data_IF_002730034466
#
_entry.id   IF_002730034466
#
_cell.length_a   1.000
_cell.length_b   1.000
_cell.length_c   1.000
_cell.angle_alpha   90.00
_cell.angle_beta   90.00
_cell.angle_gamma   90.00
#
_symmetry.space_group_name_H-M   'P 1'
#
loop_
_entity.id
_entity.type
_entity.pdbx_description
1 polymer ?
#
# COMPACT_ATOMS: atom_id res chain seq x y z
N UNK A 1 -6.15 6.20 -9.57
CA UNK A 1 -4.73 5.10 -9.70
C UNK A 1 -3.98 6.13 -10.43
N UNK A 2 -3.96 6.92 -10.78
CA UNK A 2 -2.57 7.55 -11.66
C UNK A 2 -1.65 8.17 -11.20
N UNK A 3 -1.65 8.87 -10.03
CA UNK A 3 -0.85 9.57 -9.28
C UNK A 3 0.22 8.81 -8.66
N UNK A 4 -0.72 7.73 -8.17
CA UNK A 4 -0.28 6.53 -6.64
C UNK A 4 1.04 5.91 -7.88
N UNK A 5 0.57 5.18 -9.24
CA UNK A 5 1.51 4.62 -10.24
C UNK A 5 2.38 5.27 -10.55
N UNK A 6 2.59 6.65 -10.65
CA UNK A 6 3.13 7.63 -11.05
C UNK A 6 4.59 7.58 -9.95
N UNK A 7 3.77 7.60 -8.80
CA UNK A 7 4.88 7.87 -7.93
C UNK A 7 5.60 6.49 -7.72
N UNK A 8 5.09 5.08 -7.60
CA UNK A 8 5.59 3.82 -7.62
C UNK A 8 6.59 3.88 -8.61
N UNK A 9 5.98 4.16 -10.02
CA UNK A 9 7.07 4.12 -10.95
C UNK A 9 7.99 4.87 -11.03
N UNK A 10 8.48 5.68 -10.28
CA UNK A 10 9.49 7.34 -10.02
C UNK A 10 10.29 6.27 -9.17
N UNK A 11 9.79 5.77 -7.86
CA UNK A 11 10.45 5.38 -6.47
C UNK A 11 11.43 4.00 -7.25
N UNK A 12 10.45 3.25 -8.39
CA UNK A 12 11.21 1.83 -8.71
C UNK A 12 12.29 2.15 -10.00
N UNK A 13 12.47 3.07 -10.98
CA UNK A 13 12.51 3.54 -11.96
C UNK A 13 13.36 4.65 -11.91
N UNK A 14 13.30 5.83 -11.15
CA UNK A 14 14.39 6.65 -11.16
C UNK A 14 15.23 6.68 -9.59
N UNK A 15 14.23 6.35 -8.53
CA UNK A 15 15.62 6.22 -7.44
C UNK A 15 15.78 5.03 -7.00
N UNK A 16 15.78 3.94 -7.67
CA UNK A 16 16.45 2.07 -7.83
C UNK A 16 15.93 1.71 -6.05
N UNK A 17 14.37 2.20 -5.51
CA UNK A 17 14.27 1.26 -4.88
C UNK A 17 14.21 0.03 -5.10
N UNK A 18 14.04 -1.16 -4.01
CA UNK A 18 13.68 -2.36 -4.12
C UNK A 18 12.64 -3.03 -3.51
N UNK A 19 11.66 -2.34 -2.31
CA UNK A 19 10.91 -2.89 -2.08
C UNK A 19 9.79 -1.40 -1.59
N UNK A 20 8.37 -1.70 -1.69
CA UNK A 20 7.48 -0.60 -1.35
C UNK A 20 6.57 -1.22 -0.24
N UNK A 21 6.44 -0.92 1.06
CA UNK A 21 5.84 -1.50 2.33
C UNK A 21 4.86 -0.19 2.36
N UNK A 22 3.51 0.33 2.59
CA UNK A 22 2.60 0.64 3.09
C UNK A 22 1.51 0.21 3.97
N UNK A 23 0.93 0.73 4.60
CA UNK A 23 0.09 0.06 5.60
C UNK A 23 -1.09 1.12 5.47
N UNK A 24 -2.46 0.35 5.40
CA UNK A 24 -3.76 1.32 5.51
C UNK A 24 -4.48 0.77 6.65
N UNK A 25 -5.51 1.59 7.18
CA UNK A 25 -6.78 0.80 8.20
C UNK A 25 -7.45 -0.32 7.33
N UNK A 26 -7.47 -1.62 8.51
CA UNK A 26 -8.17 -2.49 7.90
C UNK A 26 -9.51 -2.78 7.23
N UNK A 27 -10.63 -1.64 8.04
CA UNK A 27 -12.00 -1.36 7.08
C UNK A 27 -11.55 -0.23 5.88
N UNK A 28 -10.29 0.19 5.37
CA UNK A 28 -10.05 1.03 4.29
C UNK A 28 -9.86 0.20 3.30
N UNK A 29 -11.09 -0.98 2.65
CA UNK A 29 -11.24 -1.61 1.66
C UNK A 29 -10.82 -0.95 0.32
N UNK A 30 -11.35 0.33 0.23
CA UNK A 30 -10.89 1.17 -1.28
C UNK A 30 -9.29 1.12 -1.42
N UNK A 31 -8.98 1.17 -0.13
CA UNK A 31 -6.96 1.61 -0.62
C UNK A 31 -6.63 0.12 -0.26
N UNK A 32 -7.02 -0.24 0.06
CA UNK A 32 -6.97 -2.20 -0.02
C UNK A 32 -7.07 -3.01 -1.16
N UNK A 33 -8.31 -2.59 -2.36
CA UNK A 33 -8.46 -2.83 -3.30
C UNK A 33 -7.77 -2.22 -4.99
N UNK A 34 -7.00 -0.79 -4.24
CA UNK A 34 -6.42 -0.12 -4.98
C UNK A 34 -4.93 -0.75 -5.15
N UNK A 35 -4.54 -0.65 -3.89
CA UNK A 35 -3.46 -1.72 -3.79
C UNK A 35 -2.87 -3.15 -4.61
N UNK A 36 -3.84 -3.82 -4.31
CA UNK A 36 -3.91 -5.25 -4.62
C UNK A 36 -4.40 -4.84 -6.38
N UNK A 37 -4.70 -3.91 -6.91
CA UNK A 37 -5.04 -3.73 -8.35
C UNK A 37 -3.20 -3.38 -9.02
N UNK A 38 -2.40 -2.74 -8.13
CA UNK A 38 -0.83 -2.29 -8.62
C UNK A 38 -0.58 -3.38 -8.29
N UNK A 39 -0.61 -4.78 -8.28
CA UNK A 39 0.43 -5.80 -7.63
C UNK A 39 0.98 -5.50 -6.08
N UNK A 40 0.09 -4.87 -5.19
CA UNK A 40 0.54 -5.54 -3.77
C UNK A 40 0.56 -6.52 -3.52
N UNK A 41 0.92 -7.67 -1.96
CA UNK A 41 0.56 -8.34 -1.74
C UNK A 41 0.76 -7.96 0.19
N UNK A 42 -0.55 -8.44 0.80
CA UNK A 42 -0.93 -8.69 1.66
C UNK A 42 0.12 -9.07 2.31
N UNK A 43 0.65 -8.72 3.64
CA UNK A 43 2.08 -8.92 4.34
C UNK A 43 1.07 -9.28 5.52
N UNK A 44 0.74 -8.60 6.05
CA UNK A 44 0.26 -9.05 7.70
C UNK A 44 -0.75 -7.94 8.27
N UNK A 45 -1.60 -8.35 9.17
CA UNK A 45 -2.57 -7.56 9.96
C UNK A 45 -1.82 -7.43 11.30
N UNK A 46 -2.00 -6.36 11.64
CA UNK A 46 -2.31 -5.85 12.92
C UNK A 46 -3.09 -5.45 13.57
N UNK A 47 -3.52 -5.92 14.68
CA UNK A 47 -4.66 -5.79 15.35
C UNK A 47 -4.41 -4.62 16.87
N UNK A 48 -5.72 -4.36 16.64
CA UNK A 48 -4.99 -2.98 17.90
C UNK A 48 -3.74 -2.29 17.80
N UNK A 49 -3.68 -1.96 16.21
CA UNK A 49 -2.38 -1.29 16.07
C UNK A 49 -2.40 0.16 16.60
N UNK A 50 -3.31 1.40 16.59
CA UNK A 50 -3.43 2.70 16.96
C UNK A 50 -4.72 2.74 17.63
N UNK A 51 -4.85 3.81 17.97
CA UNK A 51 -6.58 4.23 18.90
C UNK A 51 -6.41 5.76 17.97
N UNK A 52 -7.81 5.81 17.45
CA UNK A 52 -7.89 6.85 16.42
C UNK A 52 -8.04 8.29 17.63
N UNK A 53 -8.46 9.49 17.06
CA UNK A 53 -9.17 10.46 17.99
C UNK A 53 -10.36 10.30 18.86
N UNK A 54 -11.15 9.00 18.10
CA UNK A 54 -12.26 8.90 19.39
C UNK A 54 -11.75 8.25 20.24
N UNK A 55 -10.92 7.22 20.55
CA UNK A 55 -9.91 6.40 21.28
C UNK A 55 -10.25 5.17 21.05
N UNK A 56 -10.87 4.86 19.33
CA UNK A 56 -11.42 3.38 19.41
C UNK A 56 -10.04 3.14 18.78
N UNK A 57 -9.91 1.68 19.03
CA UNK A 57 -9.00 0.70 18.55
C UNK A 57 -9.02 0.54 17.02
N UNK A 58 -8.30 0.70 16.26
CA UNK A 58 -7.82 0.43 14.88
C UNK A 58 -7.34 -0.43 14.47
N UNK A 59 -7.32 -1.44 13.58
CA UNK A 59 -6.42 -2.62 13.07
C UNK A 59 -6.03 -1.60 11.84
N UNK A 60 -4.34 -1.70 11.31
CA UNK A 60 -3.51 -2.02 10.34
C UNK A 60 -3.68 -3.27 9.13
N UNK A 61 -3.52 -3.17 8.26
CA UNK A 61 -2.82 -4.25 6.72
C UNK A 61 -1.70 -3.20 6.56
N UNK A 62 -0.38 -4.21 6.45
CA UNK A 62 0.81 -3.80 5.91
C UNK A 62 0.54 -4.74 4.79
N UNK A 63 0.98 -3.73 3.36
CA UNK A 63 1.18 -4.54 2.12
C UNK A 63 2.88 -4.56 1.82
N UNK A 64 3.28 -5.12 0.55
CA UNK A 64 4.47 -5.34 0.20
C UNK A 64 4.70 -5.13 -1.33
N UNK A 65 5.31 -4.37 -1.70
CA UNK A 65 5.58 -4.57 -3.31
C UNK A 65 6.72 -4.63 -3.99
N UNK A 66 7.16 -5.31 -4.65
CA UNK A 66 8.25 -5.51 -5.44
C UNK A 66 8.16 -4.93 -7.30
N UNK A 67 9.53 -4.32 -7.75
CA UNK A 67 9.27 -3.82 -8.93
C UNK A 67 8.85 -4.49 -9.80
N UNK A 68 9.17 -6.22 -9.89
CA UNK A 68 8.68 -7.18 -10.74
C UNK A 68 7.43 -7.30 -10.44
N UNK A 69 6.43 -7.19 -9.87
CA UNK A 69 5.11 -7.33 -9.16
C UNK A 69 4.65 -5.62 -9.58
N UNK A 70 4.84 -5.17 -9.76
CA UNK A 70 4.29 -3.79 -10.81
C UNK A 70 3.35 -3.79 -11.45
N UNK A 71 2.20 -3.56 -11.22
CA UNK A 71 1.26 -3.41 -12.80
C UNK A 71 1.35 -1.19 -13.01
N UNK A 72 1.84 -1.15 -13.92
CA UNK A 72 1.53 0.27 -14.06
C UNK A 72 0.53 0.69 -14.67
N UNK A 73 -0.35 1.83 -13.97
CA UNK A 73 -1.40 2.89 -14.51
C UNK A 73 -0.99 4.36 -15.13
N UNK A 74 0.82 3.97 -15.12
CA UNK A 74 0.87 5.46 -15.48
C UNK A 74 1.44 5.21 -17.04
N UNK A 75 0.28 6.06 -17.91
CA UNK A 75 1.17 6.33 -19.41
C UNK A 75 2.42 6.79 -19.69
#
# INVERSE_FOLDING_TARGET
MHLLSMLIASLFRDLGFEKIIPDTNLKNERAQHVYEQLGFTKLRVNENAWKDQLGEWQSSVDYELYPENFISFAE
#
